data_IF_339184181921
#
_entry.id   IF_339184181921
#
_cell.length_a   1.000
_cell.length_b   1.000
_cell.length_c   1.000
_cell.angle_alpha   90.00
_cell.angle_beta   90.00
_cell.angle_gamma   90.00
#
_symmetry.space_group_name_H-M   'P 1'
#
loop_
_entity.id
_entity.type
_entity.pdbx_description
1 polymer ?
#
# COMPACT_ATOMS: atom_id res chain seq x y z
N UNK A 1 4.71 -33.20 16.52
CA UNK A 1 6.62 -32.60 17.18
C UNK A 1 6.89 -31.47 16.93
N UNK A 2 6.47 -30.33 18.07
CA UNK A 2 6.41 -29.10 17.73
C UNK A 2 8.52 -28.68 17.35
N UNK A 3 9.02 -27.86 16.72
CA UNK A 3 9.97 -27.14 15.98
C UNK A 3 9.67 -25.74 16.54
N UNK A 4 9.86 -25.54 17.78
CA UNK A 4 10.24 -23.63 18.31
C UNK A 4 11.44 -23.86 17.57
N UNK A 5 11.41 -21.76 16.96
CA UNK A 5 12.51 -21.44 16.41
C UNK A 5 12.42 -20.24 17.76
N UNK A 6 13.33 -19.82 18.62
CA UNK A 6 14.37 -19.09 19.08
C UNK A 6 14.43 -17.87 18.34
N UNK A 7 14.03 -16.81 18.93
CA UNK A 7 15.14 -15.50 17.80
C UNK A 7 16.35 -15.37 18.83
N UNK A 8 17.49 -14.94 17.81
CA UNK A 8 18.00 -14.40 18.32
C UNK A 8 18.39 -13.18 18.77
N UNK A 9 18.32 -13.06 20.10
CA UNK A 9 18.31 -11.88 20.85
C UNK A 9 20.05 -11.82 21.36
N UNK A 10 20.89 -11.13 20.39
CA UNK A 10 22.17 -11.07 20.99
C UNK A 10 22.39 -10.09 22.09
N UNK A 11 22.48 -10.47 23.30
CA UNK A 11 22.83 -10.07 24.68
C UNK A 11 23.82 -9.17 24.19
N UNK A 12 23.41 -7.96 24.61
CA UNK A 12 24.39 -6.45 24.25
C UNK A 12 25.78 -7.03 25.23
N UNK A 13 26.42 -7.07 24.76
CA UNK A 13 28.08 -7.51 25.42
C UNK A 13 27.94 -6.60 26.69
N UNK A 14 28.47 -6.55 28.30
CA UNK A 14 28.61 -5.98 29.09
C UNK A 14 29.67 -4.72 28.76
N UNK A 15 30.45 -5.05 27.85
CA UNK A 15 31.29 -4.16 27.63
C UNK A 15 31.03 -2.92 26.76
N UNK A 16 30.01 -2.99 25.96
CA UNK A 16 29.64 -1.97 25.05
C UNK A 16 28.30 -1.03 25.40
N UNK A 17 28.05 -1.56 26.90
CA UNK A 17 27.19 -1.12 28.05
C UNK A 17 27.76 -0.02 28.73
N UNK A 18 29.26 -0.53 28.97
CA UNK A 18 30.04 0.00 29.67
C UNK A 18 30.44 1.30 29.18
N UNK A 19 30.80 0.99 28.00
CA UNK A 19 31.28 2.57 26.69
C UNK A 19 30.21 3.10 26.87
N UNK A 20 29.03 2.75 26.51
CA UNK A 20 27.91 4.10 26.17
C UNK A 20 27.55 4.80 27.42
N UNK A 21 27.84 4.66 28.66
CA UNK A 21 27.43 5.21 29.79
C UNK A 21 28.84 5.93 30.43
N UNK A 22 29.92 5.83 29.67
CA UNK A 22 31.28 6.79 29.67
C UNK A 22 31.07 7.96 28.66
N UNK A 23 30.41 7.56 27.38
CA UNK A 23 30.38 8.83 26.07
C UNK A 23 29.41 10.08 27.06
N UNK A 24 28.41 9.38 28.11
CA UNK A 24 27.04 10.14 28.89
C UNK A 24 27.76 11.07 30.35
N UNK A 25 29.53 11.00 30.76
CA UNK A 25 29.80 11.26 31.44
C UNK A 25 29.77 10.86 32.82
N UNK A 26 28.97 9.42 32.78
CA UNK A 26 28.24 9.16 34.41
C UNK A 26 29.31 8.23 35.17
N UNK A 27 30.45 7.69 34.89
CA UNK A 27 31.42 7.00 35.46
C UNK A 27 32.89 7.62 35.37
N UNK A 28 33.05 8.11 37.50
CA UNK A 28 34.70 7.61 37.56
C UNK A 28 35.26 6.96 37.95
N UNK A 29 36.25 6.31 37.74
CA UNK A 29 36.62 5.20 37.80
C UNK A 29 37.14 4.71 39.24
N UNK A 30 36.65 3.64 39.71
CA UNK A 30 37.35 2.73 41.14
C UNK A 30 36.92 1.83 40.69
N UNK A 31 37.53 0.94 40.07
CA UNK A 31 37.35 -0.91 39.90
C UNK A 31 38.07 -1.44 41.43
N UNK A 32 37.25 -1.30 42.21
CA UNK A 32 37.78 -2.26 43.49
C UNK A 32 37.68 -3.52 43.22
N UNK A 33 38.01 -4.68 43.82
CA UNK A 33 38.12 -6.13 42.97
C UNK A 33 36.81 -7.09 43.27
N UNK A 34 35.81 -6.80 43.53
CA UNK A 34 34.74 -7.52 43.67
C UNK A 34 33.44 -6.66 42.60
N UNK A 35 32.95 -7.31 41.61
CA UNK A 35 32.29 -6.98 40.85
C UNK A 35 30.99 -6.37 40.61
N UNK A 36 31.21 -5.76 41.64
CA UNK A 36 29.43 -4.96 42.25
C UNK A 36 29.83 -3.50 41.50
N UNK A 37 29.47 -3.00 40.55
CA UNK A 37 29.23 -1.73 39.92
C UNK A 37 28.59 -0.69 41.12
N UNK A 38 29.60 -0.10 41.95
CA UNK A 38 28.78 1.09 42.40
C UNK A 38 28.43 2.38 41.52
N UNK A 39 27.28 2.51 41.76
CA UNK A 39 26.91 3.14 41.14
C UNK A 39 26.33 4.17 42.00
N UNK A 40 26.93 5.75 41.82
CA UNK A 40 26.40 6.78 42.89
C UNK A 40 24.72 6.36 42.80
N UNK A 41 24.72 7.21 44.33
CA UNK A 41 22.96 7.63 44.17
C UNK A 41 21.81 8.16 43.01
N UNK A 42 22.92 8.81 42.70
CA UNK A 42 22.72 10.02 41.60
C UNK A 42 22.01 9.69 40.18
N UNK A 43 23.05 8.17 39.97
CA UNK A 43 22.64 7.49 38.82
C UNK A 43 21.39 6.30 39.35
N UNK A 44 21.92 5.66 40.53
CA UNK A 44 20.29 4.89 40.48
C UNK A 44 19.14 5.72 40.34
N UNK A 45 19.08 7.02 41.12
CA UNK A 45 17.93 7.62 40.88
C UNK A 45 17.40 7.85 39.89
N UNK A 46 18.63 7.77 38.84
CA UNK A 46 18.30 8.34 37.06
C UNK A 46 17.79 6.85 35.99
N UNK A 47 18.40 5.84 36.86
CA UNK A 47 17.89 4.57 36.29
C UNK A 47 16.74 4.19 36.84
N UNK A 48 16.18 4.15 38.38
CA UNK A 48 14.72 4.49 38.74
C UNK A 48 14.03 5.24 37.88
N UNK A 49 14.42 5.96 37.97
CA UNK A 49 13.58 7.17 37.13
C UNK A 49 13.24 6.66 35.16
N UNK A 50 14.19 6.50 35.30
CA UNK A 50 13.77 5.50 33.51
C UNK A 50 13.21 4.36 33.63
N UNK A 51 13.62 3.33 34.76
CA UNK A 51 12.87 2.68 34.77
C UNK A 51 11.29 2.32 34.58
N UNK A 52 10.70 3.25 35.73
CA UNK A 52 9.42 3.78 36.03
C UNK A 52 8.91 4.77 35.00
N UNK A 53 9.72 5.14 34.18
CA UNK A 53 8.86 5.64 32.94
C UNK A 53 8.92 4.71 31.73
N UNK A 54 9.81 3.96 31.44
CA UNK A 54 9.15 3.06 30.63
C UNK A 54 8.44 1.94 31.08
N UNK A 55 8.26 1.31 32.56
CA UNK A 55 6.79 1.04 32.96
C UNK A 55 5.56 1.55 32.92
N UNK A 56 5.21 2.89 33.07
CA UNK A 56 4.04 3.68 32.73
C UNK A 56 4.05 4.02 31.27
N UNK A 57 4.58 3.81 30.39
CA UNK A 57 4.57 4.17 28.88
C UNK A 57 3.19 3.69 28.16
N UNK A 58 2.73 1.91 29.31
CA UNK A 58 2.28 0.64 28.57
C UNK A 58 0.98 0.69 28.83
N UNK A 59 0.04 1.58 29.04
CA UNK A 59 -1.60 2.00 28.90
C UNK A 59 -2.36 2.61 28.06
N UNK A 60 -1.72 3.03 27.00
CA UNK A 60 -2.89 3.67 26.14
C UNK A 60 -3.44 2.28 25.03
N UNK A 61 -4.09 1.39 25.60
CA UNK A 61 -4.26 0.18 24.67
C UNK A 61 -5.12 0.91 23.64
N UNK A 62 -4.33 0.75 22.17
CA UNK A 62 -5.12 1.14 20.80
C UNK A 62 -6.25 0.58 20.91
N UNK A 63 -7.68 0.77 20.87
CA UNK A 63 -8.85 0.73 20.51
C UNK A 63 -9.25 -0.52 19.87
N UNK A 64 -9.81 -1.84 20.21
CA UNK A 64 -9.78 -2.58 20.27
C UNK A 64 -10.59 -3.10 18.72
N UNK A 65 -9.73 -3.60 17.36
CA UNK A 65 -9.90 -3.27 16.65
C UNK A 65 -11.10 -4.42 16.14
N UNK A 66 -12.09 -4.43 15.52
CA UNK A 66 -12.94 -5.16 15.26
C UNK A 66 -13.20 -5.38 13.63
N UNK A 67 -13.90 -6.75 13.32
CA UNK A 67 -13.81 -7.05 11.91
C UNK A 67 -14.53 -6.34 11.53
N UNK A 68 -14.32 -5.40 10.45
CA UNK A 68 -15.84 -5.14 9.29
C UNK A 68 -17.24 -5.89 9.70
N UNK A 69 -18.26 -4.96 10.12
CA UNK A 69 -19.63 -5.93 10.33
C UNK A 69 -20.18 -5.58 8.68
N UNK A 70 -19.83 -5.15 7.96
CA UNK A 70 -20.52 -5.43 6.15
C UNK A 70 -19.72 -5.28 5.34
N UNK A 71 -20.15 -6.03 4.24
CA UNK A 71 -19.26 -6.57 3.25
C UNK A 71 -18.69 -5.25 2.64
N UNK A 72 -17.50 -5.29 2.12
CA UNK A 72 -16.82 -3.83 1.61
C UNK A 72 -17.16 -3.38 0.35
N UNK A 73 -17.99 -2.48 -0.47
CA UNK A 73 -18.38 -2.50 -1.45
C UNK A 73 -17.76 -2.20 -2.39
N UNK A 74 -16.55 -1.55 -2.13
CA UNK A 74 -15.83 -1.11 -3.52
C UNK A 74 -14.21 -1.84 -3.53
N UNK A 75 -14.40 -3.63 -2.48
CA UNK A 75 -13.21 -4.02 -2.42
C UNK A 75 -13.56 -5.61 -2.43
N UNK A 76 -12.43 -6.56 -2.94
CA UNK A 76 -12.61 -7.55 -2.84
C UNK A 76 -11.46 -8.80 -2.53
N UNK A 77 -11.35 -9.98 -2.40
CA UNK A 77 -10.04 -10.26 -2.56
C UNK A 77 -9.67 -10.42 -3.67
N UNK A 78 -8.45 -10.66 -3.71
CA UNK A 78 -7.90 -10.91 -5.13
C UNK A 78 -8.12 -11.70 -5.84
N UNK A 79 -9.14 -12.83 -5.42
CA UNK A 79 -9.98 -13.68 -6.24
C UNK A 79 -11.12 -13.21 -6.93
N UNK A 80 -11.76 -11.97 -6.23
CA UNK A 80 -13.11 -11.67 -6.45
C UNK A 80 -14.52 -11.86 -5.42
N UNK A 81 -13.67 -12.83 -4.54
CA UNK A 81 -14.65 -13.13 -3.38
C UNK A 81 -14.32 -11.86 -2.23
N UNK A 82 -15.83 -11.59 -1.59
CA UNK A 82 -15.76 -11.17 -0.03
C UNK A 82 -14.75 -11.52 0.89
N UNK A 83 -14.14 -10.59 1.35
CA UNK A 83 -12.75 -10.60 2.45
C UNK A 83 -13.68 -11.13 3.35
N UNK A 84 -15.09 -10.82 4.18
CA UNK A 84 -16.06 -11.47 5.01
C UNK A 84 -16.13 -12.57 5.33
N UNK A 85 -16.41 -12.99 3.98
CA UNK A 85 -16.90 -14.21 3.41
C UNK A 85 -16.23 -14.82 1.87
N UNK A 86 -15.26 -15.26 2.68
CA UNK A 86 -14.36 -16.31 1.08
C UNK A 86 -14.89 -16.91 0.12
N UNK A 87 -15.30 -17.53 0.45
CA UNK A 87 -16.27 -18.53 -0.17
C UNK A 87 -17.75 -17.87 -0.68
N UNK A 88 -18.29 -16.56 -0.72
CA UNK A 88 -18.99 -15.81 -1.18
C UNK A 88 -18.43 -14.55 -2.53
N UNK A 89 -18.77 -14.77 -3.57
CA UNK A 89 -18.44 -13.37 -4.68
C UNK A 89 -18.62 -12.29 -4.12
N UNK A 90 -18.26 -11.09 -3.96
CA UNK A 90 -18.15 -10.08 -3.28
C UNK A 90 -19.47 -9.06 -4.67
N UNK A 91 -19.84 -8.37 -3.77
CA UNK A 91 -21.47 -7.65 -4.36
C UNK A 91 -20.83 -6.87 -6.19
N UNK A 92 -19.40 -6.36 -5.83
CA UNK A 92 -18.85 -5.69 -6.97
C UNK A 92 -18.60 -6.92 -7.96
N UNK A 93 -17.80 -8.30 -7.64
CA UNK A 93 -17.55 -9.39 -8.63
C UNK A 93 -19.32 -9.76 -9.03
N UNK A 94 -20.18 -9.78 -8.34
CA UNK A 94 -21.69 -10.61 -8.44
C UNK A 94 -22.35 -9.61 -9.18
N UNK A 95 -22.06 -8.42 -8.99
CA UNK A 95 -23.09 -7.68 -10.59
C UNK A 95 -21.96 -8.08 -11.67
N UNK A 96 -21.15 -8.04 -11.77
CA UNK A 96 -20.30 -8.23 -13.17
C UNK A 96 -20.33 -9.92 -13.42
N UNK A 97 -20.46 -10.75 -12.42
CA UNK A 97 -20.36 -11.88 -13.02
C UNK A 97 -22.12 -12.90 -12.81
N UNK A 98 -23.21 -12.39 -12.23
CA UNK A 98 -24.33 -13.04 -12.05
C UNK A 98 -25.08 -12.77 -13.16
N UNK A 99 -24.33 -11.35 -13.97
CA UNK A 99 -25.51 -11.60 -15.50
C UNK A 99 -25.34 -12.91 -16.35
N UNK A 100 -24.00 -13.56 -16.28
CA UNK A 100 -23.55 -14.36 -16.96
C UNK A 100 -22.53 -15.17 -16.66
N UNK A 101 -22.77 -16.70 -16.19
CA UNK A 101 -22.25 -17.86 -16.21
C UNK A 101 -20.34 -17.76 -16.45
N UNK A 102 -20.01 -16.42 -16.70
CA UNK A 102 -18.26 -15.93 -16.84
C UNK A 102 -18.01 -15.43 -16.05
N UNK A 103 -16.63 -14.94 -16.22
CA UNK A 103 -15.46 -14.17 -15.48
C UNK A 103 -15.61 -12.94 -15.87
N UNK A 104 -14.88 -11.73 -15.25
CA UNK A 104 -14.54 -10.45 -15.35
C UNK A 104 -14.08 -10.13 -16.48
N UNK A 105 -13.50 -11.04 -17.05
CA UNK A 105 -12.39 -10.48 -18.38
C UNK A 105 -13.74 -11.06 -19.49
N UNK A 106 -14.57 -12.16 -19.96
CA UNK A 106 -15.28 -12.67 -20.59
C UNK A 106 -16.50 -11.83 -20.81
N UNK A 107 -16.82 -11.11 -19.60
CA UNK A 107 -17.72 -9.96 -19.38
C UNK A 107 -17.46 -8.68 -20.47
N UNK A 108 -16.51 -8.33 -20.15
CA UNK A 108 -15.49 -7.26 -20.24
C UNK A 108 -15.25 -7.50 -21.74
N UNK A 109 -14.37 -8.64 -22.13
CA UNK A 109 -14.60 -8.82 -23.68
C UNK A 109 -15.77 -8.33 -24.79
N UNK A 110 -17.09 -9.27 -24.08
CA UNK A 110 -18.08 -9.04 -24.70
C UNK A 110 -18.75 -7.71 -24.74
N UNK A 111 -18.49 -6.96 -23.52
CA UNK A 111 -19.36 -5.71 -23.53
C UNK A 111 -18.39 -4.56 -24.67
N UNK A 112 -17.09 -4.93 -24.65
CA UNK A 112 -16.13 -4.33 -25.40
C UNK A 112 -15.86 -4.99 -27.07
N UNK A 113 -16.58 -5.83 -27.09
CA UNK A 113 -16.38 -6.48 -28.79
C UNK A 113 -15.26 -7.13 -29.21
N UNK A 114 -13.85 -7.15 -28.13
CA UNK A 114 -12.99 -7.14 -28.64
C UNK A 114 -11.78 -8.05 -27.71
N UNK A 115 -10.58 -8.57 -27.65
CA UNK A 115 -9.75 -9.19 -27.04
C UNK A 115 -8.75 -7.92 -25.98
N UNK A 116 -9.18 -7.79 -24.48
CA UNK A 116 -8.58 -7.35 -23.65
C UNK A 116 -7.32 -6.93 -23.61
N UNK A 117 -6.87 -5.28 -23.73
CA UNK A 117 -5.48 -4.92 -23.03
C UNK A 117 -5.36 -4.79 -21.54
N UNK A 118 -5.21 -5.51 -21.18
CA UNK A 118 -4.77 -5.40 -19.46
C UNK A 118 -3.20 -5.09 -19.58
N UNK A 119 -3.21 -3.72 -18.38
CA UNK A 119 -1.99 -3.51 -18.28
C UNK A 119 -2.08 -3.49 -16.14
N UNK A 120 -0.89 -4.57 -16.38
CA UNK A 120 -0.54 -4.99 -14.62
C UNK A 120 0.92 -3.93 -13.99
N UNK A 121 0.71 -3.20 -13.10
CA UNK A 121 1.81 -2.47 -12.73
C UNK A 121 2.24 -2.52 -11.51
N UNK A 122 3.27 -3.27 -11.45
CA UNK A 122 3.79 -3.69 -9.98
C UNK A 122 4.34 -2.48 -8.83
N UNK A 123 4.42 -2.81 -7.30
CA UNK A 123 4.99 -1.66 -6.49
C UNK A 123 6.90 -1.98 -6.53
N UNK A 124 7.33 -0.79 -7.09
CA UNK A 124 8.71 -0.53 -7.03
C UNK A 124 9.61 0.22 -6.39
N UNK A 125 8.64 0.96 -5.17
CA UNK A 125 9.56 1.88 -5.13
C UNK A 125 9.84 3.58 -5.75
N UNK A 126 11.26 3.88 -5.55
CA UNK A 126 12.17 5.25 -6.72
C UNK A 126 11.96 3.98 -8.30
N UNK A 127 11.60 2.73 -8.00
CA UNK A 127 11.22 2.19 -9.56
C UNK A 127 10.21 3.32 -10.25
N UNK A 128 9.49 3.44 -9.52
CA UNK A 128 8.22 4.38 -10.33
C UNK A 128 8.64 5.03 -11.72
N UNK A 129 9.64 5.61 -11.73
CA UNK A 129 10.38 6.40 -13.04
C UNK A 129 10.44 5.51 -13.99
N UNK A 130 10.45 4.11 -13.74
CA UNK A 130 10.84 3.33 -15.06
C UNK A 130 9.47 3.18 -15.92
N UNK A 131 8.58 2.93 -14.71
CA UNK A 131 7.09 2.42 -15.24
C UNK A 131 6.42 3.85 -15.85
N UNK A 132 6.51 5.18 -15.38
CA UNK A 132 6.05 6.41 -16.07
C UNK A 132 7.12 6.78 -17.29
N UNK A 133 8.37 6.13 -17.79
CA UNK A 133 8.86 6.06 -18.90
C UNK A 133 8.66 5.18 -19.50
N UNK A 134 8.31 3.99 -19.21
CA UNK A 134 7.88 3.22 -20.01
C UNK A 134 6.51 3.91 -20.87
N UNK A 135 5.80 3.77 -20.11
CA UNK A 135 4.15 4.40 -20.72
C UNK A 135 4.70 5.93 -21.67
N UNK A 136 5.28 6.93 -21.29
CA UNK A 136 5.58 7.71 -22.00
C UNK A 136 6.71 7.11 -23.10
N UNK A 137 7.51 6.61 -23.23
CA UNK A 137 7.96 5.75 -24.40
C UNK A 137 6.75 5.05 -25.20
N UNK A 138 6.10 4.07 -24.76
CA UNK A 138 5.08 3.40 -25.65
C UNK A 138 3.92 4.24 -26.28
N UNK A 139 3.55 5.19 -25.84
CA UNK A 139 3.09 6.68 -26.43
C UNK A 139 4.03 6.89 -27.67
N UNK A 140 4.65 7.54 -27.07
CA UNK A 140 5.54 8.33 -28.27
C UNK A 140 6.43 7.41 -29.16
N UNK A 141 5.81 6.17 -28.82
CA UNK A 141 6.46 4.80 -30.07
C UNK A 141 5.06 4.75 -31.28
N UNK A 142 3.59 5.21 -30.50
CA UNK A 142 2.42 5.12 -31.22
C UNK A 142 1.78 3.91 -30.95
N UNK A 143 2.15 3.14 -30.35
CA UNK A 143 2.15 1.81 -30.22
C UNK A 143 1.21 1.32 -29.01
N UNK A 144 1.17 2.17 -28.41
CA UNK A 144 0.51 1.61 -26.69
C UNK A 144 -1.19 1.64 -27.37
N UNK A 145 -1.58 0.46 -27.24
CA UNK A 145 -3.26 0.42 -27.29
C UNK A 145 -3.65 1.00 -26.56
N UNK A 146 -5.52 0.72 -26.55
CA UNK A 146 -6.10 1.65 -25.37
C UNK A 146 -6.43 0.59 -24.59
N UNK A 147 -5.94 0.83 -23.34
CA UNK A 147 -5.95 -0.28 -21.76
C UNK A 147 -7.55 -0.25 -21.46
N UNK A 148 -8.11 -1.54 -21.68
CA UNK A 148 -9.25 -1.96 -21.37
C UNK A 148 -9.82 -2.13 -19.74
N UNK A 149 -8.02 -2.92 -19.19
CA UNK A 149 -8.28 -2.72 -17.44
C UNK A 149 -6.51 -2.25 -17.34
N UNK A 150 -6.74 -1.70 -15.94
CA UNK A 150 -5.12 -1.08 -15.51
C UNK A 150 -5.22 -1.87 -14.19
N UNK A 151 -4.77 -2.37 -13.56
CA UNK A 151 -4.28 -2.53 -12.49
C UNK A 151 -3.19 -2.26 -11.13
N UNK A 152 -3.06 -2.01 -10.61
CA UNK A 152 -1.72 -0.89 -9.56
C UNK A 152 -1.56 -1.41 -8.51
N UNK A 153 -0.13 -1.44 -8.04
CA UNK A 153 -0.22 -1.30 -6.64
C UNK A 153 1.45 -0.73 -6.17
N UNK A 154 1.32 -0.12 -5.14
CA UNK A 154 2.60 0.49 -4.47
C UNK A 154 2.21 1.69 -5.48
N UNK A 155 3.68 2.09 -6.16
CA UNK A 155 4.08 3.07 -6.93
C UNK A 155 3.26 2.95 -8.22
N UNK A 156 3.00 1.55 -8.66
CA UNK A 156 1.45 1.27 -9.45
C UNK A 156 0.55 1.85 -9.68
N UNK A 157 0.30 1.81 -8.25
CA UNK A 157 -0.88 2.16 -8.29
C UNK A 157 -1.11 4.09 -8.46
N UNK A 158 -0.41 4.53 -8.18
CA UNK A 158 0.01 6.07 -8.27
C UNK A 158 -0.56 6.03 -9.83
N UNK A 159 0.46 5.45 -10.27
CA UNK A 159 0.55 5.41 -12.22
C UNK A 159 -0.73 4.66 -13.01
N UNK A 160 -1.48 4.27 -11.67
CA UNK A 160 -2.37 3.34 -12.85
C UNK A 160 -3.74 4.17 -13.27
N UNK A 161 -4.03 5.46 -12.75
CA UNK A 161 -5.22 6.20 -13.34
C UNK A 161 -4.99 6.70 -14.46
N UNK A 162 -3.63 7.92 -14.68
CA UNK A 162 -3.37 8.25 -15.78
C UNK A 162 -2.79 7.52 -16.80
N UNK A 163 -2.51 6.37 -16.43
CA UNK A 163 -2.10 4.92 -17.23
C UNK A 163 -3.59 4.61 -18.40
N UNK A 164 -4.60 4.53 -17.36
CA UNK A 164 -6.01 3.96 -17.82
C UNK A 164 -6.39 5.32 -18.88
N UNK A 165 -6.39 6.60 -18.78
CA UNK A 165 -6.79 7.46 -18.94
C UNK A 165 -6.30 7.64 -20.42
N UNK A 166 -4.66 7.98 -19.72
CA UNK A 166 -3.90 7.61 -21.63
C UNK A 166 -4.03 9.02 -22.47
N UNK A 167 -4.55 9.77 -22.24
CA UNK A 167 -4.66 11.53 -23.18
C UNK A 167 -3.25 12.28 -23.09
N UNK A 168 -2.94 12.74 -24.40
CA UNK A 168 -1.21 13.62 -24.22
C UNK A 168 -1.43 14.71 -22.68
N UNK A 169 -2.69 15.10 -22.08
CA UNK A 169 -2.22 15.54 -20.50
C UNK A 169 -2.42 14.58 -19.53
N UNK A 170 -2.88 13.46 -19.59
CA UNK A 170 -2.42 12.23 -18.41
C UNK A 170 -0.71 11.68 -18.51
N UNK A 171 -0.55 11.68 -20.25
CA UNK A 171 0.88 11.59 -20.13
C UNK A 171 1.69 12.58 -19.90
N UNK A 172 1.50 13.90 -19.77
CA UNK A 172 2.20 14.79 -18.81
C UNK A 172 2.26 14.91 -17.41
N UNK A 173 1.29 14.34 -16.87
CA UNK A 173 1.27 14.26 -15.31
C UNK A 173 1.64 12.80 -14.80
N UNK A 174 2.21 11.86 -15.93
CA UNK A 174 2.72 10.43 -15.51
C UNK A 174 4.44 11.29 -15.80
N UNK A 175 4.79 12.17 -16.18
CA UNK A 175 6.17 12.58 -16.68
C UNK A 175 6.25 13.83 -15.29
N UNK A 176 5.27 14.47 -15.16
CA UNK A 176 5.97 15.08 -14.27
C UNK A 176 5.77 14.78 -12.67
N UNK A 177 4.94 13.66 -12.45
CA UNK A 177 5.16 12.81 -11.04
C UNK A 177 6.48 11.94 -11.32
N UNK A 178 7.08 11.66 -12.03
CA UNK A 178 8.65 11.22 -11.82
C UNK A 178 9.63 11.92 -12.16
N UNK A 179 9.58 12.86 -12.72
CA UNK A 179 10.68 13.41 -13.41
C UNK A 179 10.69 14.63 -12.24
N UNK A 180 9.72 15.43 -11.58
CA UNK A 180 9.45 16.64 -10.59
C UNK A 180 9.63 16.60 -9.77
N UNK A 181 9.29 15.48 -8.55
CA UNK A 181 8.85 14.72 -7.47
C UNK A 181 10.05 14.72 -7.20
N UNK A 182 10.52 15.33 -5.79
CA UNK A 182 11.96 14.69 -5.23
C UNK A 182 11.47 13.84 -4.43
N UNK A 183 12.74 13.24 -3.57
CA UNK A 183 12.39 12.61 -1.88
C UNK A 183 11.83 13.40 -1.27
N UNK A 184 12.19 15.03 -1.18
CA UNK A 184 11.47 15.96 -0.10
C UNK A 184 9.94 15.79 -0.32
N UNK A 185 9.21 16.08 -1.79
CA UNK A 185 8.10 16.06 -1.74
C UNK A 185 7.60 14.81 -1.62
N UNK A 186 7.86 13.53 -1.43
CA UNK A 186 7.13 12.39 -0.40
C UNK A 186 7.63 12.37 1.06
N UNK A 187 8.71 12.78 1.56
CA UNK A 187 9.18 12.31 2.78
C UNK A 187 9.41 13.83 3.62
N UNK A 188 8.38 14.05 4.80
CA UNK A 188 9.12 15.07 5.32
C UNK A 188 10.18 14.40 6.78
N UNK A 189 11.32 14.90 6.84
CA UNK A 189 12.40 14.35 7.93
C UNK A 189 11.84 14.31 9.16
N UNK A 190 11.17 13.72 9.69
CA UNK A 190 11.17 13.92 11.15
C UNK A 190 12.20 13.10 11.77
N UNK A 191 12.43 13.64 13.20
CA UNK A 191 13.99 13.42 13.53
C UNK A 191 13.90 12.01 14.00
N UNK A 192 14.56 10.98 13.97
CA UNK A 192 14.82 9.90 14.71
C UNK A 192 14.69 9.60 16.27
N UNK A 193 14.09 10.87 17.24
CA UNK A 193 14.01 11.03 18.42
C UNK A 193 12.63 10.84 18.71
N UNK A 194 11.66 11.32 17.31
CA UNK A 194 10.42 10.71 18.03
C UNK A 194 9.57 9.01 17.51
N UNK A 195 10.62 8.31 17.50
CA UNK A 195 10.73 6.48 17.43
C UNK A 195 10.66 6.78 19.08
N UNK A 196 11.77 7.17 19.87
CA UNK A 196 11.36 6.97 21.30
C UNK A 196 10.19 7.79 21.90
N UNK A 197 9.63 8.46 21.63
CA UNK A 197 8.63 9.11 22.16
C UNK A 197 7.22 8.78 21.55
N UNK A 198 7.15 7.69 20.89
CA UNK A 198 5.86 6.85 20.54
C UNK A 198 5.23 7.19 19.63
N UNK A 199 5.57 7.95 18.85
CA UNK A 199 4.75 8.45 17.58
C UNK A 199 4.78 7.43 16.49
N UNK A 200 3.62 7.32 16.10
CA UNK A 200 3.16 6.07 14.99
C UNK A 200 3.27 5.95 13.81
N UNK A 201 4.46 6.90 13.45
CA UNK A 201 5.74 6.33 12.27
C UNK A 201 6.58 7.09 12.18
N UNK A 202 8.01 6.87 11.45
CA UNK A 202 8.70 7.46 10.77
C UNK A 202 8.67 9.04 9.87
N UNK A 203 7.28 8.71 9.11
CA UNK A 203 7.15 10.47 8.31
C UNK A 203 6.10 10.47 8.61
N UNK A 204 5.89 11.99 7.90
CA UNK A 204 4.64 12.19 7.93
C UNK A 204 3.68 12.13 6.81
N UNK A 205 2.54 11.48 6.10
CA UNK A 205 1.85 11.20 4.68
C UNK A 205 1.41 12.39 4.25
N UNK A 206 1.35 13.41 4.22
CA UNK A 206 1.01 15.19 4.62
C UNK A 206 1.51 15.29 3.26
N UNK A 207 2.93 14.83 2.61
CA UNK A 207 3.04 15.44 1.19
C UNK A 207 3.11 14.42 0.11
N UNK A 208 3.01 13.32 0.30
CA UNK A 208 2.20 12.83 -0.14
C UNK A 208 0.82 12.18 -0.82
N UNK A 209 0.21 12.60 0.44
CA UNK A 209 -1.06 13.00 0.12
C UNK A 209 -1.74 14.08 -0.70
N UNK A 210 -0.58 15.03 -0.61
CA UNK A 210 -0.74 16.47 -0.93
C UNK A 210 -0.59 16.55 -2.93
N UNK A 211 0.49 16.00 -3.08
CA UNK A 211 0.41 15.27 -4.27
C UNK A 211 -0.76 15.00 -4.86
N UNK A 212 -0.79 13.41 -4.49
CA UNK A 212 -2.28 12.78 -5.05
C UNK A 212 -3.30 13.51 -5.38
N UNK A 213 -3.66 14.48 -4.32
CA UNK A 213 -4.80 15.47 -4.38
C UNK A 213 -4.15 16.61 -5.57
N UNK A 214 -2.65 16.80 -5.92
CA UNK A 214 -2.62 17.66 -6.97
C UNK A 214 -3.07 16.66 -8.14
N UNK A 215 -3.22 15.67 -8.46
CA UNK A 215 -3.08 15.13 -9.63
C UNK A 215 -4.20 14.23 -9.61
N UNK A 216 -4.91 13.94 -8.58
CA UNK A 216 -6.33 13.13 -8.35
C UNK A 216 -7.60 14.47 -8.20
N UNK A 217 -7.83 14.85 -9.16
CA UNK A 217 -8.89 15.74 -8.98
C UNK A 217 -10.45 15.59 -9.33
N UNK A 218 -11.50 16.48 -9.05
CA UNK A 218 -12.89 15.44 -9.05
C UNK A 218 -12.90 15.86 -10.31
N UNK A 219 -12.68 16.32 -11.61
CA UNK A 219 -12.33 16.53 -13.04
C UNK A 219 -11.75 15.03 -13.39
N UNK A 220 -10.80 14.60 -13.03
CA UNK A 220 -10.14 12.92 -13.20
C UNK A 220 -10.90 11.97 -13.03
N UNK A 221 -11.72 12.33 -11.63
CA UNK A 221 -12.73 11.18 -11.32
C UNK A 221 -13.52 10.80 -11.80
N UNK A 222 -14.04 11.99 -12.59
CA UNK A 222 -15.13 12.14 -13.57
C UNK A 222 -14.82 11.72 -15.00
N UNK A 223 -13.67 11.55 -15.13
CA UNK A 223 -13.36 11.10 -16.62
C UNK A 223 -12.84 9.83 -16.28
N UNK A 224 -12.38 9.41 -15.26
CA UNK A 224 -12.82 7.60 -14.32
C UNK A 224 -13.92 6.87 -14.65
N UNK A 225 -14.87 7.91 -14.39
CA UNK A 225 -16.36 7.32 -14.29
C UNK A 225 -16.68 7.43 -15.94
N UNK A 226 -16.35 8.39 -16.87
CA UNK A 226 -16.86 7.86 -17.98
C UNK A 226 -15.79 7.04 -18.71
N UNK A 227 -14.77 6.44 -18.47
CA UNK A 227 -13.94 5.21 -19.03
C UNK A 227 -14.74 4.07 -18.47
N UNK A 228 -15.19 4.25 -16.92
CA UNK A 228 -15.97 2.81 -16.83
C UNK A 228 -17.10 2.57 -17.63
N UNK A 229 -18.21 3.99 -18.19
CA UNK A 229 -19.41 3.40 -19.08
C UNK A 229 -19.00 3.30 -20.26
N UNK A 230 -17.56 3.13 -20.06
CA UNK A 230 -17.31 2.90 -21.53
C UNK A 230 -16.42 1.02 -21.33
N UNK A 231 -16.58 0.52 -20.15
CA UNK A 231 -15.92 -1.01 -19.54
C UNK A 231 -14.54 -0.87 -19.59
N UNK A 232 -13.84 0.21 -19.49
CA UNK A 232 -12.31 0.40 -19.08
C UNK A 232 -12.07 0.57 -16.96
N UNK A 233 -11.82 -0.40 -16.45
CA UNK A 233 -11.87 -0.51 -15.18
C UNK A 233 -10.19 -0.54 -14.80
N UNK A 234 -10.32 0.20 -13.60
CA UNK A 234 -8.75 0.47 -12.99
C UNK A 234 -8.78 -0.24 -11.35
N UNK A 235 -7.89 -0.79 -10.97
CA UNK A 235 -8.17 -1.84 -10.20
C UNK A 235 -6.88 -1.41 -9.10
N UNK A 236 -6.91 -1.18 -7.87
CA UNK A 236 -5.78 -1.37 -6.88
C UNK A 236 -5.70 -2.03 -5.93
N UNK A 237 -4.33 -2.70 -5.50
CA UNK A 237 -4.51 -3.45 -4.71
C UNK A 237 -3.91 -2.89 -2.90
N UNK A 238 -4.24 -2.99 -2.08
CA UNK A 238 -3.45 -2.60 -0.82
C UNK A 238 -3.38 -4.10 0.18
N UNK A 239 -2.93 -3.93 1.39
CA UNK A 239 -2.86 -5.11 2.17
C UNK A 239 -3.54 -4.41 3.64
N UNK A 240 -4.54 -4.99 3.94
CA UNK A 240 -5.26 -4.67 5.12
C UNK A 240 -4.58 -5.43 6.36
N UNK A 241 -4.35 -5.05 7.11
CA UNK A 241 -3.39 -4.86 8.53
C UNK A 241 -4.08 -5.82 9.46
N UNK A 242 -5.47 -5.56 9.89
CA UNK A 242 -6.39 -6.36 10.56
C UNK A 242 -6.73 -7.89 10.33
N UNK A 243 -6.90 -7.34 8.84
CA UNK A 243 -7.10 -9.19 8.16
C UNK A 243 -5.97 -9.99 7.70
N UNK A 244 -4.42 -9.52 7.54
CA UNK A 244 -3.22 -9.68 7.12
C UNK A 244 -3.54 -10.07 5.62
N UNK A 245 -4.57 -9.68 5.00
CA UNK A 245 -5.07 -10.01 3.69
C UNK A 245 -4.63 -9.15 2.41
N UNK A 246 -4.60 -9.25 1.16
CA UNK A 246 -4.55 -8.04 0.29
C UNK A 246 -6.00 -8.22 -0.69
N UNK A 247 -6.48 -6.63 -0.15
CA UNK A 247 -7.51 -6.14 -0.34
C UNK A 247 -7.81 -5.43 -1.88
N UNK A 248 -8.53 -5.73 -2.98
CA UNK A 248 -8.06 -5.39 -4.36
C UNK A 248 -9.73 -4.08 -4.16
N UNK A 249 -9.51 -2.73 -4.65
CA UNK A 249 -10.48 -1.44 -4.84
C UNK A 249 -10.71 -1.74 -6.54
N UNK A 250 -11.89 -1.68 -6.56
CA UNK A 250 -12.52 -0.79 -8.26
C UNK A 250 -12.56 0.66 -7.81
N UNK A 251 -11.08 0.90 -7.84
CA UNK A 251 -10.92 2.50 -8.49
C UNK A 251 -12.02 3.10 -9.28
N UNK A 252 -12.48 2.53 -10.27
CA UNK A 252 -13.94 3.07 -11.02
C UNK A 252 -15.26 2.80 -10.48
N UNK A 253 -15.60 1.73 -10.11
CA UNK A 253 -16.56 2.00 -9.07
C UNK A 253 -16.83 3.57 -8.03
N UNK A 254 -15.22 3.53 -7.20
CA UNK A 254 -15.41 4.16 -6.28
C UNK A 254 -15.50 5.88 -7.08
N UNK A 255 -15.05 6.17 -8.41
CA UNK A 255 -15.20 7.02 -9.13
C UNK A 255 -16.63 7.33 -10.10
N UNK A 256 -17.05 6.32 -9.94
CA UNK A 256 -18.58 6.43 -10.65
C UNK A 256 -19.65 6.72 -9.47
N UNK A 257 -19.55 6.67 -8.57
CA UNK A 257 -20.22 6.60 -7.19
C UNK A 257 -19.71 8.59 -6.50
N UNK A 258 -18.47 8.87 -7.32
CA UNK A 258 -18.01 10.41 -6.67
C UNK A 258 -17.31 10.31 -5.71
N UNK A 259 -17.04 8.79 -5.07
CA UNK A 259 -16.31 8.88 -3.93
C UNK A 259 -14.49 9.53 -3.84
N UNK A 260 -14.21 10.74 -4.60
CA UNK A 260 -12.73 11.19 -4.39
C UNK A 260 -12.03 11.05 -3.05
N UNK A 261 -12.48 11.30 -1.52
CA UNK A 261 -11.41 11.05 -0.73
C UNK A 261 -11.26 9.16 -0.20
N UNK A 262 -12.39 8.64 -0.63
CA UNK A 262 -11.45 7.11 -0.41
C UNK A 262 -10.67 7.07 -1.64
N UNK A 263 -11.01 7.42 -2.73
CA UNK A 263 -10.39 7.18 -4.27
C UNK A 263 -8.98 7.68 -3.78
N UNK A 264 -8.71 8.65 -3.26
CA UNK A 264 -7.22 9.08 -2.53
C UNK A 264 -6.47 8.80 -1.72
N UNK A 265 -7.43 8.28 -0.28
CA UNK A 265 -7.04 7.25 0.75
C UNK A 265 -6.82 5.77 0.20
N UNK A 266 -7.24 5.10 -0.80
CA UNK A 266 -6.64 4.13 -1.18
C UNK A 266 -5.48 4.37 -1.99
N UNK A 267 -5.29 5.26 -2.69
CA UNK A 267 -3.91 5.73 -3.62
C UNK A 267 -3.09 5.03 -2.22
N UNK A 268 -3.24 6.63 -1.16
CA UNK A 268 -2.01 6.65 -0.27
C UNK A 268 -2.39 5.65 0.37
N UNK A 269 -2.86 4.26 1.05
CA UNK A 269 -2.84 3.21 1.60
C UNK A 269 -2.27 2.56 0.75
N UNK A 270 -2.12 2.07 -1.02
CA UNK A 270 -1.24 1.44 -1.69
C UNK A 270 0.27 1.96 -1.72
N UNK A 271 0.61 3.04 -1.75
CA UNK A 271 1.75 3.70 -1.90
C UNK A 271 2.17 3.76 -0.20
N UNK A 272 1.79 3.74 0.76
CA UNK A 272 2.26 3.38 2.24
C UNK A 272 2.88 2.22 2.45
N UNK A 273 3.91 2.19 2.22
CA UNK A 273 5.03 1.22 2.67
C UNK A 273 5.30 1.23 3.81
N UNK A 274 5.08 0.05 4.68
CA UNK A 274 5.58 0.10 6.05
C UNK A 274 6.95 0.25 6.78
N UNK A 275 7.23 0.65 7.58
CA UNK A 275 8.81 1.38 8.21
C UNK A 275 8.63 2.72 7.45
N UNK A 276 8.43 3.01 6.62
CA UNK A 276 8.42 4.70 5.76
C UNK A 276 7.13 5.01 6.26
N UNK A 277 5.96 4.69 6.12
CA UNK A 277 4.84 5.38 6.41
C UNK A 277 3.42 5.00 7.16
N UNK A 278 2.87 5.42 7.84
CA UNK A 278 2.15 5.29 8.61
C UNK A 278 0.78 4.47 8.13
N UNK A 279 0.26 3.17 8.78
CA UNK A 279 -1.21 2.61 7.73
C UNK A 279 -2.09 3.98 7.89
N UNK A 280 -2.56 3.78 6.93
CA UNK A 280 -3.83 4.97 6.47
C UNK A 280 -5.19 3.97 6.91
N UNK A 281 -6.08 4.59 7.72
CA UNK A 281 -7.05 4.29 8.00
C UNK A 281 -8.38 4.31 7.06
N UNK A 282 -9.04 3.13 6.23
CA UNK A 282 -10.33 3.57 5.80
C UNK A 282 -11.22 2.56 6.51
N UNK A 283 -12.44 3.18 7.07
CA UNK A 283 -13.60 3.05 7.25
C UNK A 283 -13.41 1.75 8.92
N UNK A 284 -12.43 2.50 9.73
CA UNK A 284 -11.90 1.72 11.27
C UNK A 284 -10.43 0.39 11.06
N UNK A 285 -10.56 0.71 9.86
CA UNK A 285 -9.56 -0.43 9.40
C UNK A 285 -7.75 -0.08 9.12
N UNK A 286 -7.09 -0.90 9.27
CA UNK A 286 -5.59 -0.08 8.89
C UNK A 286 -5.30 -0.90 7.74
N UNK A 287 -5.00 0.14 6.78
CA UNK A 287 -3.96 -0.30 5.25
C UNK A 287 -2.91 0.06 4.98
N UNK A 288 -2.19 -0.80 4.55
CA UNK A 288 -0.42 -0.60 4.08
C UNK A 288 -0.36 -1.08 2.53
N UNK A 289 1.06 -0.53 2.36
CA UNK A 289 1.25 -0.88 1.18
C UNK A 289 0.90 -2.41 0.42
N UNK A 290 0.69 -2.36 -0.71
CA UNK A 290 -0.15 -3.39 -1.27
C UNK A 290 0.83 -4.64 -1.28
N UNK A 291 2.21 -4.17 -1.91
CA UNK A 291 3.48 -5.06 -1.92
C UNK A 291 4.01 -5.48 -0.85
N UNK A 292 3.25 -5.32 0.69
CA UNK A 292 3.48 -6.02 1.95
C UNK A 292 3.00 -7.22 1.73
N UNK A 293 2.05 -7.71 0.58
CA UNK A 293 1.23 -8.65 0.52
C UNK A 293 1.71 -9.38 -0.70
N UNK A 294 1.05 -8.47 -1.95
CA UNK A 294 1.12 -8.82 -3.41
C UNK A 294 1.46 -7.88 -4.40
N UNK A 295 2.70 -7.86 -4.51
CA UNK A 295 3.05 -6.92 -5.58
C UNK A 295 2.83 -7.00 -6.97
N UNK A 296 1.59 -7.35 -7.30
CA UNK A 296 1.13 -7.62 -8.28
C UNK A 296 -0.93 -8.01 -8.48
N UNK A 297 -1.52 -7.13 -9.25
CA UNK A 297 -2.43 -7.43 -9.28
C UNK A 297 -3.22 -7.85 -10.55
N UNK A 298 -3.01 -9.22 -10.92
CA UNK A 298 -3.78 -9.46 -12.38
C UNK A 298 -5.00 -10.05 -12.60
N UNK A 299 -6.19 -8.55 -13.01
CA UNK A 299 -7.64 -8.85 -13.47
C UNK A 299 -7.66 -10.20 -14.05
N UNK A 300 -8.50 -11.30 -13.41
CA UNK A 300 -9.26 -12.38 -14.51
C UNK A 300 -8.71 -13.50 -14.37
N UNK A 301 -7.23 -13.39 -13.16
CA UNK A 301 -6.67 -14.56 -13.10
C UNK A 301 -6.59 -15.44 -11.65
N UNK A 302 -7.43 -14.72 -10.64
CA UNK A 302 -8.32 -15.31 -9.49
C UNK A 302 -9.42 -16.64 -9.74
N UNK A 303 -9.19 -17.39 -8.34
CA UNK A 303 -10.23 -18.36 -8.10
C UNK A 303 -9.09 -19.46 -8.27
N UNK A 304 -10.09 -21.01 -8.15
CA UNK A 304 -9.64 -22.57 -7.66
C UNK A 304 -9.37 -22.94 -9.25
N UNK A 305 -10.43 -22.00 -10.10
CA UNK A 305 -10.82 -23.22 -11.23
C UNK A 305 -10.32 -22.11 -12.75
N UNK A 306 -9.56 -22.98 -13.68
CA UNK A 306 -9.32 -22.72 -14.96
C UNK A 306 -10.42 -21.41 -15.55
N UNK A 307 -9.91 -20.61 -15.76
CA UNK A 307 -10.92 -19.56 -16.64
C UNK A 307 -10.75 -19.95 -17.88
N UNK A 308 -12.08 -19.70 -18.75
CA UNK A 308 -12.91 -20.33 -19.35
C UNK A 308 -11.88 -19.43 -20.95
N UNK A 309 -11.51 -19.86 -21.73
CA UNK A 309 -10.77 -19.01 -22.76
C UNK A 309 -10.86 -17.55 -23.89
N UNK A 310 -10.57 -16.91 -24.17
CA UNK A 310 -10.94 -15.45 -24.93
C UNK A 310 -12.49 -15.44 -25.15
N UNK A 311 -13.05 -14.83 -25.84
CA UNK A 311 -14.02 -14.97 -26.80
C UNK A 311 -13.41 -13.92 -28.12
N UNK A 312 -12.68 -13.32 -27.97
CA UNK A 312 -11.99 -12.47 -29.10
C UNK A 312 -10.30 -13.12 -30.14
N UNK A 313 -10.14 -14.20 -29.18
CA UNK A 313 -8.59 -14.45 -29.62
C UNK A 313 -7.81 -14.06 -28.47
N UNK A 314 -6.66 -13.85 -28.75
CA UNK A 314 -5.55 -13.65 -27.81
C UNK A 314 -5.80 -12.35 -26.89
N UNK A 315 -5.66 -11.94 -25.77
CA UNK A 315 -5.99 -11.13 -25.11
C UNK A 315 -4.40 -10.40 -24.99
N UNK A 316 -4.29 -8.73 -24.46
CA UNK A 316 -2.50 -8.88 -23.88
C UNK A 316 -2.62 -8.71 -22.79
N UNK A 317 -1.70 -9.10 -21.93
CA UNK A 317 -1.17 -8.86 -20.58
C UNK A 317 0.68 -8.44 -20.71
N UNK A 318 0.20 -7.13 -20.45
CA UNK A 318 1.28 -6.19 -20.19
C UNK A 318 1.97 -6.34 -19.22
N UNK A 319 3.38 -6.64 -18.42
CA UNK A 319 3.53 -6.40 -16.73
C UNK A 319 4.49 -5.49 -17.13
N UNK A 320 4.69 -4.69 -15.66
CA UNK A 320 5.72 -3.58 -15.35
C UNK A 320 6.15 -3.62 -13.85
N UNK A 321 7.34 -4.10 -14.14
CA UNK A 321 8.21 -4.40 -12.78
C UNK A 321 9.31 -3.39 -12.46
#
# INVERSE_FOLDING_TARGET
MNKDIQPAITLLNLGHMIKLLKTFGVSREDTNRQGVLDLNRRTMVVLTGLLVTLTMAGCTSAPKRVLFEKAPTYAALPNGYNPLSPDQVSPMYAEAAFGANENLARNLERKRGHALNILSMSGGGQNGAFGAGFLNGWRKSGWRPELDVVAGVSTGSLLATHALLGTPADDAILEQMFTEVTDKDIYEGRSVWGLISGADSLRDTAPLQALIAKYITAETLQRVATAYDDNRLILVGTTNVDYGQTWVWNMSLLAKDGKLDLYRKVLLASASFPIVFPPVEIDGHLFVDGAARSNLVVPGTGGSQRPKPPLYGPGNLYLNY
#
